data_IF_338714300786
#
_entry.id   IF_338714300786
#
_cell.length_a   1.000
_cell.length_b   1.000
_cell.length_c   1.000
_cell.angle_alpha   90.00
_cell.angle_beta   90.00
_cell.angle_gamma   90.00
#
_symmetry.space_group_name_H-M   'P 1'
#
loop_
_entity.id
_entity.type
_entity.pdbx_description
1 polymer ?
#
# COMPACT_ATOMS: atom_id res chain seq x y z
N UNK A 1 -7.82 -60.80 -43.49
CA UNK A 1 -7.93 -59.82 -43.67
C UNK A 1 -6.63 -59.19 -44.22
N UNK A 2 -6.44 -58.79 -45.61
CA UNK A 2 -5.31 -57.97 -46.20
C UNK A 2 -4.91 -56.86 -46.18
N UNK A 3 -4.43 -56.15 -44.96
CA UNK A 3 -4.25 -54.80 -44.67
C UNK A 3 -3.63 -54.03 -45.71
N UNK A 4 -4.46 -53.31 -46.50
CA UNK A 4 -3.57 -52.70 -47.94
C UNK A 4 -2.77 -51.99 -47.14
N UNK A 5 -1.34 -52.42 -47.93
CA UNK A 5 -0.10 -51.23 -47.49
C UNK A 5 -0.39 -49.61 -47.53
N UNK A 6 -1.27 -49.13 -48.07
CA UNK A 6 -1.72 -47.71 -47.63
C UNK A 6 -2.76 -47.52 -46.16
N UNK A 7 -2.88 -48.32 -45.50
CA UNK A 7 -3.64 -48.11 -44.07
C UNK A 7 -2.34 -48.32 -43.20
N UNK A 8 -1.33 -48.96 -43.44
CA UNK A 8 -0.07 -48.95 -42.70
C UNK A 8 0.13 -47.41 -42.60
N UNK A 9 0.53 -46.72 -43.62
CA UNK A 9 1.13 -45.50 -43.69
C UNK A 9 0.35 -44.33 -42.93
N UNK A 10 -1.46 -44.53 -42.63
CA UNK A 10 -2.04 -43.90 -42.59
C UNK A 10 -1.78 -43.74 -40.91
N UNK A 11 -1.81 -44.78 -40.72
CA UNK A 11 -1.27 -45.64 -38.84
C UNK A 11 -0.20 -44.98 -38.36
N UNK A 12 0.63 -44.86 -39.20
CA UNK A 12 2.17 -44.84 -39.23
C UNK A 12 2.12 -43.11 -38.99
N UNK A 13 1.43 -42.33 -39.99
CA UNK A 13 1.34 -40.74 -40.09
C UNK A 13 0.65 -40.26 -38.73
N UNK A 14 -0.48 -40.68 -38.25
CA UNK A 14 -1.08 -40.80 -37.05
C UNK A 14 -0.29 -40.60 -35.64
N UNK A 15 0.65 -41.85 -35.78
CA UNK A 15 1.48 -42.24 -34.58
C UNK A 15 2.10 -40.71 -34.52
N UNK A 16 2.89 -40.65 -35.47
CA UNK A 16 4.18 -39.42 -35.86
C UNK A 16 3.34 -38.13 -35.20
N UNK A 17 2.51 -37.74 -35.66
CA UNK A 17 1.93 -36.91 -35.27
C UNK A 17 1.51 -36.47 -34.20
N UNK A 18 1.06 -37.38 -33.44
CA UNK A 18 0.50 -37.48 -31.97
C UNK A 18 2.13 -37.47 -31.13
N UNK A 19 3.53 -37.83 -31.65
CA UNK A 19 4.24 -38.20 -30.77
C UNK A 19 4.94 -36.98 -30.77
N UNK A 20 5.08 -36.31 -32.22
CA UNK A 20 5.67 -34.86 -32.23
C UNK A 20 4.73 -33.79 -31.96
N UNK A 21 3.15 -33.38 -31.63
CA UNK A 21 2.29 -33.23 -30.64
C UNK A 21 2.59 -33.17 -29.24
N UNK A 22 2.70 -34.57 -28.59
CA UNK A 22 3.44 -34.35 -27.48
C UNK A 22 4.37 -33.86 -27.21
N UNK A 23 5.93 -33.94 -28.03
CA UNK A 23 7.62 -33.72 -27.70
C UNK A 23 7.69 -32.50 -27.98
N UNK A 24 6.19 -31.47 -28.93
CA UNK A 24 6.26 -30.24 -28.59
C UNK A 24 5.70 -29.36 -28.11
N UNK A 25 4.24 -30.18 -27.22
CA UNK A 25 3.73 -29.23 -26.31
C UNK A 25 4.83 -29.75 -24.89
N UNK A 26 5.60 -30.86 -24.93
CA UNK A 26 6.36 -31.12 -23.75
C UNK A 26 7.74 -30.38 -23.49
N UNK A 27 8.14 -30.01 -24.68
CA UNK A 27 9.44 -28.92 -24.98
C UNK A 27 8.58 -27.01 -25.19
N UNK A 28 7.70 -27.31 -25.22
CA UNK A 28 7.50 -25.80 -24.88
C UNK A 28 7.37 -25.41 -23.42
N UNK A 29 6.71 -26.73 -22.79
CA UNK A 29 6.46 -26.49 -21.30
C UNK A 29 7.68 -26.37 -20.59
N UNK A 30 8.56 -26.98 -20.74
CA UNK A 30 9.86 -27.37 -20.64
C UNK A 30 11.03 -26.27 -20.95
N UNK A 31 10.65 -25.36 -21.71
CA UNK A 31 11.60 -24.28 -22.62
C UNK A 31 11.08 -22.70 -21.88
N UNK A 32 10.14 -22.72 -21.77
CA UNK A 32 9.22 -21.53 -21.24
C UNK A 32 9.32 -21.37 -19.53
N UNK A 33 9.82 -22.40 -19.22
CA UNK A 33 10.05 -22.68 -17.59
C UNK A 33 9.02 -21.85 -16.86
N UNK A 34 7.55 -22.09 -16.71
CA UNK A 34 6.80 -21.12 -16.35
C UNK A 34 7.00 -21.05 -15.05
N UNK A 35 6.96 -19.97 -13.71
CA UNK A 35 6.81 -20.10 -12.20
C UNK A 35 5.69 -19.32 -12.13
N UNK A 36 5.06 -19.67 -10.58
CA UNK A 36 4.39 -18.80 -9.87
C UNK A 36 4.77 -17.42 -9.64
N UNK A 37 4.02 -16.52 -9.57
CA UNK A 37 4.56 -15.40 -9.38
C UNK A 37 2.93 -14.18 -9.01
N UNK A 38 3.04 -13.59 -7.82
CA UNK A 38 2.27 -12.61 -7.94
C UNK A 38 1.69 -11.26 -8.72
N UNK A 39 0.52 -11.39 -9.05
CA UNK A 39 0.04 -10.66 -9.82
C UNK A 39 -0.96 -9.91 -9.02
N UNK A 40 -1.27 -8.36 -9.67
CA UNK A 40 -2.30 -7.78 -8.93
C UNK A 40 -3.69 -8.58 -9.61
N UNK A 41 -4.59 -8.74 -8.57
CA UNK A 41 -6.26 -9.44 -8.99
C UNK A 41 -6.90 -8.52 -9.38
N UNK A 42 -6.59 -6.85 -8.80
CA UNK A 42 -7.55 -5.71 -9.41
C UNK A 42 -6.72 -4.59 -9.88
N UNK A 43 -7.21 -3.63 -9.54
CA UNK A 43 -6.55 -2.26 -10.08
C UNK A 43 -6.24 -1.49 -8.66
N UNK A 44 -5.04 -1.47 -8.40
CA UNK A 44 -4.31 -0.82 -6.91
C UNK A 44 -3.94 0.50 -7.42
N UNK A 45 -5.00 1.35 -6.50
CA UNK A 45 -4.80 2.58 -6.57
C UNK A 45 -2.95 3.36 -5.35
N UNK A 46 -2.85 4.12 -5.50
CA UNK A 46 -1.76 4.57 -4.97
C UNK A 46 -2.32 4.58 -3.29
N UNK A 47 -1.22 4.22 -2.57
CA UNK A 47 -1.33 3.73 -1.01
C UNK A 47 -2.17 2.88 -0.73
N UNK A 48 -2.58 2.25 -1.55
CA UNK A 48 -3.33 1.22 -1.43
C UNK A 48 -2.83 -0.03 -0.65
N UNK A 49 -3.29 -0.96 0.19
CA UNK A 49 -2.37 -1.91 1.02
C UNK A 49 -2.48 -2.94 0.13
N UNK A 50 -1.38 -3.82 0.14
CA UNK A 50 -0.99 -5.67 -0.63
C UNK A 50 -2.00 -6.04 0.50
N UNK A 51 -2.93 -6.63 -0.35
CA UNK A 51 -3.49 -7.82 0.83
C UNK A 51 -4.22 -9.20 0.09
N UNK A 52 -4.47 -10.17 0.51
CA UNK A 52 -4.82 -10.99 0.24
C UNK A 52 -6.10 -10.83 -1.06
N UNK A 53 -6.89 -9.94 -0.84
CA UNK A 53 -7.74 -9.92 -1.88
C UNK A 53 -7.66 -8.96 -3.01
N UNK A 54 -6.66 -8.54 -3.18
CA UNK A 54 -6.21 -7.68 -4.85
C UNK A 54 -5.31 -8.57 -5.23
N UNK A 55 -4.75 -9.68 -4.45
CA UNK A 55 -3.46 -10.08 -4.98
C UNK A 55 -4.08 -11.56 -5.56
N UNK A 56 -3.20 -12.26 -6.37
CA UNK A 56 -3.26 -13.11 -7.43
C UNK A 56 -2.40 -13.67 -7.66
N UNK A 57 -2.21 -15.22 -7.78
CA UNK A 57 -1.16 -16.10 -7.97
C UNK A 57 -1.39 -16.34 -9.77
N UNK A 58 -0.06 -15.81 -10.55
CA UNK A 58 0.03 -16.18 -11.78
C UNK A 58 1.10 -17.23 -12.36
N UNK A 59 0.80 -17.61 -13.54
CA UNK A 59 2.15 -18.10 -14.27
C UNK A 59 2.98 -17.62 -14.92
N UNK A 60 4.00 -17.07 -14.99
CA UNK A 60 5.00 -16.10 -15.96
C UNK A 60 6.11 -17.26 -16.42
N UNK A 61 6.83 -16.97 -17.79
CA UNK A 61 7.74 -17.33 -18.10
C UNK A 61 8.81 -16.89 -17.33
N UNK A 62 10.15 -17.84 -17.08
CA UNK A 62 11.19 -17.31 -15.95
C UNK A 62 11.73 -15.84 -16.64
N UNK A 63 12.02 -16.01 -18.17
CA UNK A 63 12.88 -15.42 -19.04
C UNK A 63 12.64 -13.50 -19.14
N UNK A 64 10.86 -13.30 -18.36
CA UNK A 64 10.38 -11.96 -18.23
C UNK A 64 10.16 -11.81 -17.28
N UNK A 65 10.80 -12.03 -16.47
CA UNK A 65 10.92 -12.28 -14.92
C UNK A 65 12.15 -11.07 -14.59
N UNK A 66 11.90 -10.61 -13.49
CA UNK A 66 13.25 -8.80 -13.54
C UNK A 66 13.32 -10.13 -11.97
N UNK A 67 14.41 -9.28 -11.57
CA UNK A 67 15.14 -10.49 -10.09
C UNK A 67 13.99 -9.58 -8.71
N UNK A 68 13.35 -8.40 -8.70
CA UNK A 68 12.58 -7.94 -7.82
C UNK A 68 11.44 -8.60 -8.18
N UNK A 69 10.76 -9.40 -8.81
CA UNK A 69 9.39 -10.01 -8.94
C UNK A 69 9.22 -10.36 -7.64
N UNK A 70 7.56 -10.33 -7.00
CA UNK A 70 7.25 -11.21 -6.11
C UNK A 70 6.58 -12.33 -6.67
N UNK A 71 7.28 -13.58 -5.99
CA UNK A 71 6.91 -14.75 -5.68
C UNK A 71 5.80 -15.29 -5.10
N UNK A 72 5.56 -14.51 -3.98
CA UNK A 72 4.64 -15.07 -2.64
C UNK A 72 4.16 -13.55 -2.44
N UNK A 73 2.71 -13.68 -2.44
CA UNK A 73 2.21 -12.67 -2.00
C UNK A 73 2.12 -12.45 -0.70
N UNK A 74 2.91 -13.10 0.07
CA UNK A 74 3.84 -12.83 1.64
C UNK A 74 4.61 -11.82 1.60
N UNK A 75 5.51 -11.45 0.66
CA UNK A 75 6.54 -10.92 0.56
C UNK A 75 6.55 -9.49 0.63
N UNK A 76 4.96 -8.86 0.51
CA UNK A 76 4.54 -7.51 0.01
C UNK A 76 3.19 -7.41 1.31
N UNK A 77 3.25 -8.26 1.86
CA UNK A 77 2.18 -8.13 2.86
C UNK A 77 2.44 -7.15 3.93
N UNK A 78 1.35 -6.31 3.50
CA UNK A 78 1.21 -4.69 4.72
C UNK A 78 2.29 -3.73 4.22
N UNK A 79 3.10 -4.02 3.05
CA UNK A 79 3.01 -2.70 1.82
C UNK A 79 2.00 -1.96 1.06
N UNK A 80 2.35 -1.08 0.50
CA UNK A 80 1.84 -0.03 0.28
C UNK A 80 2.17 0.50 -1.30
N UNK A 81 0.89 0.39 -2.32
CA UNK A 81 1.31 0.79 -3.64
C UNK A 81 2.13 1.69 -3.60
N UNK A 82 3.13 1.96 -4.34
CA UNK A 82 3.71 3.19 -4.37
C UNK A 82 3.09 4.17 -5.61
N UNK A 83 2.13 3.71 -6.22
CA UNK A 83 1.40 4.33 -7.19
C UNK A 83 0.20 3.14 -8.12
N UNK A 84 -0.34 3.74 -9.16
CA UNK A 84 -1.32 2.55 -9.71
C UNK A 84 -0.73 1.40 -10.16
N UNK A 85 -0.96 0.75 -9.93
CA UNK A 85 -0.53 -0.89 -10.45
C UNK A 85 -2.45 -1.63 -11.02
N UNK A 86 -2.19 -1.79 -12.16
CA UNK A 86 -3.30 -2.10 -13.29
C UNK A 86 -3.28 -3.39 -12.57
N UNK A 87 -4.48 -4.14 -12.93
CA UNK A 87 -4.97 -5.45 -12.37
C UNK A 87 -3.99 -6.57 -13.91
N UNK A 88 -3.53 -7.32 -13.22
CA UNK A 88 -2.72 -8.83 -14.24
C UNK A 88 -1.45 -8.43 -14.05
N UNK A 89 -1.47 -6.82 -13.59
CA UNK A 89 0.16 -7.10 -13.82
C UNK A 89 1.21 -7.33 -12.87
N UNK A 90 2.56 -8.12 -12.94
CA UNK A 90 3.11 -8.70 -11.91
C UNK A 90 4.06 -7.73 -11.14
N UNK A 91 4.02 -8.52 -9.77
CA UNK A 91 4.50 -7.35 -8.75
C UNK A 91 5.65 -7.75 -8.65
N UNK A 92 6.36 -6.53 -8.07
CA UNK A 92 7.51 -5.87 -7.95
C UNK A 92 7.67 -5.49 -6.74
N UNK A 93 9.21 -6.00 -5.44
CA UNK A 93 9.09 -5.00 -4.44
C UNK A 93 9.11 -3.66 -5.12
N UNK A 94 9.68 -3.08 -6.02
CA UNK A 94 10.04 -2.14 -5.76
C UNK A 94 8.40 -0.97 -5.91
N UNK A 95 7.40 -1.59 -6.70
CA UNK A 95 5.65 -1.04 -6.44
C UNK A 95 5.58 -0.88 -5.16
N UNK A 96 6.31 -1.16 -4.15
CA UNK A 96 5.65 -1.07 -3.54
C UNK A 96 6.50 -0.21 -1.96
N UNK A 97 5.97 0.25 -0.84
CA UNK A 97 6.80 1.06 0.56
C UNK A 97 6.32 0.70 0.91
N UNK A 98 7.16 0.75 2.25
CA UNK A 98 6.73 0.12 3.41
C UNK A 98 5.28 1.57 4.39
N UNK A 99 4.88 1.08 5.22
CA UNK A 99 3.61 1.69 6.18
C UNK A 99 4.57 3.42 6.45
N UNK A 100 5.64 3.50 7.00
CA UNK A 100 6.19 4.89 7.33
C UNK A 100 6.51 5.70 5.95
N UNK A 101 6.66 4.97 5.08
CA UNK A 101 7.21 5.67 3.57
C UNK A 101 5.10 6.55 2.74
N UNK A 102 4.44 5.51 3.19
CA UNK A 102 3.43 5.89 2.28
C UNK A 102 2.50 7.08 2.73
N UNK A 103 1.84 7.57 1.70
CA UNK A 103 0.90 8.76 2.07
C UNK A 103 -0.30 8.92 3.47
N UNK A 104 -0.66 10.09 3.46
CA UNK A 104 -1.00 10.59 4.35
C UNK A 104 -2.68 9.22 4.73
N UNK A 105 -3.04 9.15 3.29
CA UNK A 105 -3.93 7.78 3.41
C UNK A 105 -4.05 7.02 3.61
N UNK A 106 -3.02 6.03 3.08
CA UNK A 106 -2.15 5.21 3.49
C UNK A 106 -2.37 4.83 5.27
N UNK A 107 -1.56 5.97 5.80
CA UNK A 107 -1.64 6.19 7.41
C UNK A 107 -2.90 6.44 8.30
N UNK A 108 -3.58 7.36 8.28
CA UNK A 108 -5.02 6.88 8.09
C UNK A 108 -5.90 5.43 8.23
N UNK A 109 -5.74 4.91 7.60
CA UNK A 109 -6.14 3.66 7.53
C UNK A 109 -5.71 2.31 8.48
N UNK A 110 -4.59 2.83 9.33
CA UNK A 110 -4.13 2.11 10.76
C UNK A 110 -4.96 2.81 11.61
N UNK A 111 -5.77 3.93 11.76
CA UNK A 111 -6.03 4.50 13.15
C UNK A 111 -7.84 4.40 12.32
N UNK A 112 -8.72 3.30 12.51
CA UNK A 112 -9.83 3.44 12.46
C UNK A 112 -10.36 4.09 13.57
N UNK A 113 -11.87 4.90 13.27
CA UNK A 113 -12.41 6.26 13.93
C UNK A 113 -11.90 7.33 13.74
N UNK A 114 -10.41 7.31 13.50
CA UNK A 114 -10.20 8.84 12.98
C UNK A 114 -10.09 9.42 11.81
N UNK A 115 -10.13 10.43 11.48
CA UNK A 115 -10.14 11.21 10.61
C UNK A 115 -8.83 12.30 9.99
N UNK A 116 -8.27 12.56 9.15
CA UNK A 116 -7.03 12.99 8.76
C UNK A 116 -7.15 14.88 9.01
N UNK A 117 -6.79 15.81 10.26
CA UNK A 117 -7.03 16.86 10.33
C UNK A 117 -5.98 17.61 10.05
N UNK A 118 -5.79 18.81 9.13
CA UNK A 118 -4.54 19.89 8.66
C UNK A 118 -4.59 20.87 10.01
N UNK A 119 -3.58 21.01 10.42
CA UNK A 119 -3.35 22.11 11.70
C UNK A 119 -2.11 23.05 11.14
N UNK A 120 -2.47 24.12 10.71
CA UNK A 120 -1.02 25.15 9.95
C UNK A 120 -0.44 25.68 11.43
N UNK A 121 1.04 25.74 10.79
CA UNK A 121 1.64 26.51 11.56
C UNK A 121 1.46 28.13 11.46
N UNK A 122 0.53 28.54 12.28
CA UNK A 122 0.36 29.96 12.31
C UNK A 122 0.54 30.79 13.65
N UNK A 123 0.74 31.78 13.61
CA UNK A 123 1.52 32.90 15.15
C UNK A 123 0.27 32.30 16.35
N UNK A 124 -1.01 31.53 15.80
CA UNK A 124 -1.48 30.69 16.80
C UNK A 124 -1.15 29.52 17.29
N UNK A 125 -0.67 28.89 16.48
CA UNK A 125 -0.12 27.44 16.76
C UNK A 125 1.46 27.59 16.72
N UNK A 126 1.07 26.70 17.99
CA UNK A 126 2.57 26.54 18.75
C UNK A 126 3.41 25.30 18.13
N UNK A 127 3.55 25.13 16.83
CA UNK A 127 4.09 23.63 15.92
C UNK A 127 5.74 23.95 15.99
N UNK A 128 6.22 23.05 16.87
CA UNK A 128 7.77 22.89 16.83
C UNK A 128 8.22 22.30 16.10
N UNK A 129 9.03 22.85 15.01
CA UNK A 129 9.63 21.95 13.81
C UNK A 129 10.25 20.80 13.98
N UNK A 130 10.03 20.24 15.89
CA UNK A 130 10.60 19.01 15.75
C UNK A 130 9.48 17.43 16.36
N UNK A 131 8.02 18.17 15.27
CA UNK A 131 6.94 16.79 15.13
C UNK A 131 7.56 16.07 14.40
N UNK A 132 7.74 14.97 14.55
CA UNK A 132 8.29 13.45 13.72
C UNK A 132 6.64 12.97 13.01
N UNK A 133 6.63 12.30 12.28
CA UNK A 133 5.49 10.91 12.18
C UNK A 133 5.70 10.32 13.33
N UNK A 134 4.65 9.64 13.56
CA UNK A 134 4.21 8.30 14.96
C UNK A 134 4.13 9.00 15.82
N UNK A 135 4.75 10.17 15.76
CA UNK A 135 4.67 11.12 17.19
C UNK A 135 3.28 11.08 17.65
N UNK A 136 2.70 11.18 19.47
CA UNK A 136 1.62 11.16 19.70
C UNK A 136 2.18 12.56 20.48
N UNK A 137 0.75 13.45 20.59
CA UNK A 137 0.43 14.83 20.57
C UNK A 137 -0.50 15.45 21.32
N UNK A 138 -0.76 15.92 22.63
CA UNK A 138 -1.67 17.06 23.02
C UNK A 138 -2.02 17.95 22.51
N UNK A 139 -3.40 18.46 22.46
CA UNK A 139 -3.72 19.65 21.75
C UNK A 139 -4.75 20.66 22.62
N UNK A 140 -4.22 21.32 23.22
CA UNK A 140 -4.73 22.66 24.31
C UNK A 140 -5.48 23.97 23.68
N UNK A 141 -6.42 24.36 23.84
CA UNK A 141 -6.57 25.99 22.93
C UNK A 141 -6.77 26.69 24.63
N UNK A 142 -5.80 27.47 24.29
CA UNK A 142 -6.52 29.30 25.77
C UNK A 142 -7.01 29.52 25.07
N UNK A 143 -8.00 30.72 25.96
CA UNK A 143 -8.51 31.80 25.91
C UNK A 143 -8.80 32.32 27.14
N UNK A 144 -8.02 33.52 27.10
CA UNK A 144 -8.50 34.43 28.87
C UNK A 144 -7.94 33.83 29.92
N UNK A 145 -6.92 33.18 29.47
CA UNK A 145 -5.99 32.41 31.01
C UNK A 145 -7.12 30.70 30.95
N UNK A 146 -7.52 30.82 30.36
CA UNK A 146 -8.73 29.37 30.85
C UNK A 146 -7.67 28.38 29.61
N UNK A 147 -7.38 27.43 30.08
CA UNK A 147 -7.29 26.37 28.89
C UNK A 147 -8.10 24.80 28.71
N UNK A 148 -8.14 24.27 27.89
CA UNK A 148 -9.27 23.82 27.16
C UNK A 148 -7.93 22.16 26.86
N UNK A 149 -8.40 21.20 26.85
CA UNK A 149 -8.12 20.20 26.22
C UNK A 149 -8.62 19.87 25.21
N UNK A 150 -8.48 20.01 23.74
CA UNK A 150 -9.04 19.71 22.44
C UNK A 150 -9.25 18.48 22.08
N UNK A 151 -7.83 17.41 21.92
CA UNK A 151 -7.58 16.30 21.79
C UNK A 151 -6.16 15.86 22.64
N UNK A 152 -6.70 14.31 22.59
CA UNK A 152 -5.23 13.60 23.55
C UNK A 152 -4.65 12.83 22.52
N UNK A 153 -3.34 12.49 23.00
CA UNK A 153 -2.81 11.55 22.36
C UNK A 153 -3.17 11.25 20.33
N UNK A 154 -3.19 12.55 19.74
CA UNK A 154 -3.58 12.78 18.49
C UNK A 154 -2.14 12.48 18.00
N UNK A 155 -2.03 11.83 16.56
CA UNK A 155 -0.93 10.96 15.81
C UNK A 155 -0.48 12.01 14.90
N UNK A 156 0.84 12.55 14.74
CA UNK A 156 1.50 13.04 13.87
C UNK A 156 1.38 11.54 12.78
N UNK A 157 0.26 12.32 11.50
CA UNK A 157 0.11 11.42 9.89
C UNK A 157 1.58 12.38 9.11
N UNK A 158 1.69 13.54 9.32
CA UNK A 158 2.51 14.25 8.24
C UNK A 158 3.42 14.98 9.06
N UNK A 159 4.52 16.19 8.98
CA UNK A 159 5.54 16.81 9.17
C UNK A 159 5.51 17.84 8.54
N UNK A 160 5.71 19.33 8.64
CA UNK A 160 5.93 20.24 8.50
C UNK A 160 7.33 20.25 7.64
N UNK A 161 6.91 20.51 5.94
CA UNK A 161 8.30 20.36 5.08
C UNK A 161 8.38 22.14 4.83
N UNK A 162 9.57 22.65 4.27
CA UNK A 162 9.55 24.13 3.54
C UNK A 162 8.34 24.07 2.92
N UNK A 163 7.55 23.28 2.08
CA UNK A 163 6.79 23.67 0.75
C UNK A 163 5.41 23.33 1.77
N UNK A 164 5.17 23.13 2.98
CA UNK A 164 3.91 22.81 3.53
C UNK A 164 3.62 22.52 5.26
N UNK A 165 3.53 23.94 5.05
CA UNK A 165 3.77 25.04 6.87
C UNK A 165 2.66 23.84 7.63
N UNK A 166 1.73 22.81 7.32
CA UNK A 166 0.69 22.33 8.05
C UNK A 166 1.07 20.75 8.66
N UNK A 167 1.09 20.60 9.64
CA UNK A 167 1.04 19.52 9.94
C UNK A 167 -0.60 18.82 9.62
N UNK A 168 -0.32 17.41 9.64
CA UNK A 168 -1.66 16.45 9.64
C UNK A 168 -1.60 15.76 11.03
N UNK A 169 -2.39 15.56 11.31
CA UNK A 169 -3.36 14.58 12.82
C UNK A 169 -4.22 13.76 12.35
N UNK A 170 -4.19 12.62 12.68
CA UNK A 170 -5.08 11.65 13.56
C UNK A 170 -6.23 11.98 14.15
N UNK A 171 -6.92 12.38 14.35
CA UNK A 171 -8.48 12.54 15.53
C UNK A 171 -9.15 12.25 15.48
N UNK A 172 -10.30 12.04 16.53
CA UNK A 172 -11.23 11.92 16.79
C UNK A 172 -12.47 12.51 15.51
N UNK A 173 -13.82 12.59 14.88
CA UNK A 173 -14.71 13.63 14.53
C UNK A 173 -15.07 14.84 15.55
N UNK A 174 -14.89 14.06 17.06
CA UNK A 174 -15.58 15.10 18.04
C UNK A 174 -14.20 16.09 18.16
N UNK A 175 -12.97 15.46 18.43
CA UNK A 175 -12.12 16.12 18.82
C UNK A 175 -12.02 17.73 17.68
N UNK A 176 -11.90 16.83 16.11
CA UNK A 176 -11.77 17.85 15.31
C UNK A 176 -13.18 18.82 14.84
N UNK A 177 -14.41 18.45 15.91
CA UNK A 177 -15.42 19.54 15.98
C UNK A 177 -14.62 20.91 17.03
N UNK A 178 -14.28 20.23 17.56
CA UNK A 178 -13.78 21.09 19.17
C UNK A 178 -12.47 22.15 18.32
N UNK A 179 -11.43 21.47 18.17
CA UNK A 179 -10.79 22.31 17.22
C UNK A 179 -11.08 23.19 16.26
N UNK A 180 -12.24 22.98 15.48
CA UNK A 180 -12.48 24.05 14.55
C UNK A 180 -13.28 25.23 15.42
N UNK A 181 -13.83 24.62 16.39
CA UNK A 181 -14.55 25.68 17.33
C UNK A 181 -13.53 26.67 17.69
N UNK A 182 -12.24 26.12 18.55
CA UNK A 182 -11.36 26.46 18.66
C UNK A 182 -10.64 28.05 17.76
N UNK A 183 -10.43 27.16 16.51
CA UNK A 183 -9.93 28.02 15.62
C UNK A 183 -10.97 29.43 15.45
N UNK A 184 -11.89 29.02 14.86
CA UNK A 184 -13.39 30.22 14.55
C UNK A 184 -13.25 31.25 16.33
N UNK A 185 -13.19 30.94 16.98
CA UNK A 185 -13.14 31.83 18.20
C UNK A 185 -11.50 32.49 18.40
N UNK A 186 -10.66 32.37 17.05
CA UNK A 186 -9.60 32.47 17.34
C UNK A 186 -8.30 32.52 18.85
N UNK A 187 -9.24 31.01 19.52
CA UNK A 187 -8.35 30.62 20.31
C UNK A 187 -6.61 30.26 20.55
N UNK A 188 -5.95 30.20 21.12
CA UNK A 188 -4.57 30.24 21.09
C UNK A 188 -4.38 28.55 20.88
N UNK A 189 -3.46 27.74 20.00
CA UNK A 189 -3.49 26.32 20.18
C UNK A 189 -2.01 25.96 20.51
N UNK A 190 -1.82 25.07 21.93
CA UNK A 190 -0.70 24.46 22.05
C UNK A 190 -0.64 22.95 21.67
N UNK A 191 0.25 22.76 21.14
CA UNK A 191 0.49 21.96 20.61
C UNK A 191 1.61 21.24 21.25
N UNK A 192 1.62 19.64 22.23
CA UNK A 192 2.30 19.01 23.69
C UNK A 192 2.88 18.27 22.65
N UNK A 193 4.10 17.75 22.79
CA UNK A 193 4.47 16.05 22.25
C UNK A 193 4.59 15.34 23.84
N UNK A 194 4.32 14.47 23.42
CA UNK A 194 4.43 13.44 24.38
C UNK A 194 5.24 12.36 24.38
N UNK A 195 6.17 11.68 25.90
CA UNK A 195 7.31 10.92 25.59
C UNK A 195 6.30 9.63 24.66
N UNK A 196 7.09 9.04 23.95
CA UNK A 196 7.43 7.65 23.97
C UNK A 196 7.34 6.78 24.72
N UNK A 197 6.11 6.35 25.75
CA UNK A 197 6.63 5.06 26.56
C UNK A 197 7.72 4.34 25.93
N UNK A 198 8.60 4.13 26.67
CA UNK A 198 9.08 2.82 25.94
C UNK A 198 8.67 1.79 27.14
N UNK A 199 8.40 0.86 26.50
CA UNK A 199 7.81 -0.48 26.91
C UNK A 199 9.35 -1.03 27.15
#
# INVERSE_FOLDING_TARGET
>A
MKIKKHNIFYVLFVVFAVVTAIGVFHGYNTVTKKVPVAKAGADLVQDEMASSKNLVIGQTPIGALQKDTVRHPDEIKGMYAKGFIPAGTVLRKSMFISFKDAGVAARLANYPGKIAVSLGADIYTSVGGELKREYKVNIKSGYKGSEREIAKEAIVLSEPTAKKEAIVLAMTPEESTLLTSARSNNEKLTVQILPVKGD
#
